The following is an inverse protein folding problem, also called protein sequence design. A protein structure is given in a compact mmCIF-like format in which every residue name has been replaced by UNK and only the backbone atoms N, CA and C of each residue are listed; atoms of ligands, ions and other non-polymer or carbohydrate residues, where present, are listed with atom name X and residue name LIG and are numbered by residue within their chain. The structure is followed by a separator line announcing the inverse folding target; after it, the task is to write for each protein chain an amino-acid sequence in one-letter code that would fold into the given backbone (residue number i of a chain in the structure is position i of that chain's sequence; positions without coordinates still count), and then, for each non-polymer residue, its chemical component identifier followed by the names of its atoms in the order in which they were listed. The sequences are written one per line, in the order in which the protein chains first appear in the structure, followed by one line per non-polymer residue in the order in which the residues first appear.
data_IF_575630226271
#
_entry.id   IF_575630226271
#
_cell.length_a   1.000
_cell.length_b   1.000
_cell.length_c   1.000
_cell.angle_alpha   90.00
_cell.angle_beta   90.00
_cell.angle_gamma   90.00
#
_symmetry.space_group_name_H-M   'P 1'
#
loop_
_entity.id
_entity.type
_entity.pdbx_description
1 polymer ?
#
# COMPACT_ATOMS: atom_id res chain seq x y z
N UNK A 1 -18.07 23.23 -17.81
CA UNK A 1 -17.06 22.65 -18.32
C UNK A 1 -17.26 21.86 -19.25
N UNK A 2 -16.97 22.22 -20.40
CA UNK A 2 -17.29 21.71 -21.23
C UNK A 2 -16.45 20.16 -21.84
N UNK A 3 -16.93 19.16 -21.91
CA UNK A 3 -16.49 17.73 -22.36
C UNK A 3 -15.89 18.42 -23.64
N UNK A 4 -14.74 18.02 -24.03
CA UNK A 4 -14.40 17.64 -25.53
C UNK A 4 -15.25 16.52 -26.50
N UNK A 5 -15.94 17.08 -27.08
CA UNK A 5 -16.26 16.30 -28.16
C UNK A 5 -15.57 16.58 -29.61
N UNK A 6 -15.08 14.83 -29.99
CA UNK A 6 -14.13 14.11 -31.24
C UNK A 6 -14.16 14.82 -32.19
N UNK A 7 -14.45 16.21 -33.01
CA UNK A 7 -14.62 16.84 -34.05
C UNK A 7 -14.38 18.14 -34.16
N UNK A 8 -13.60 18.86 -33.86
CA UNK A 8 -13.49 20.41 -33.80
C UNK A 8 -12.07 20.33 -34.29
N UNK A 9 -12.14 20.50 -35.40
CA UNK A 9 -10.71 20.85 -36.16
C UNK A 9 -9.85 22.46 -35.61
N UNK A 10 -9.93 22.33 -34.32
CA UNK A 10 -9.17 23.12 -33.21
C UNK A 10 -7.58 23.29 -33.58
N UNK A 11 -7.03 24.24 -33.58
CA UNK A 11 -5.70 24.29 -33.76
C UNK A 11 -4.88 24.54 -32.27
N UNK A 12 -6.00 24.26 -31.27
CA UNK A 12 -5.71 24.48 -29.87
C UNK A 12 -4.88 23.25 -29.13
N UNK A 13 -4.02 23.47 -28.33
CA UNK A 13 -3.32 22.07 -27.58
C UNK A 13 -4.69 21.87 -26.94
N UNK A 14 -5.60 20.95 -27.27
CA UNK A 14 -6.58 20.43 -25.95
C UNK A 14 -5.41 19.18 -25.28
N UNK A 15 -5.00 19.90 -23.91
CA UNK A 15 -4.39 18.31 -23.43
C UNK A 15 -5.25 17.80 -22.60
N UNK A 16 -5.06 16.20 -22.27
CA UNK A 16 -5.84 15.83 -21.48
C UNK A 16 -5.30 16.23 -19.89
N UNK A 17 -6.11 16.04 -18.63
CA UNK A 17 -5.68 16.93 -17.22
C UNK A 17 -5.55 15.36 -16.86
N UNK A 18 -4.60 15.09 -16.52
CA UNK A 18 -4.33 13.67 -15.73
C UNK A 18 -4.54 14.20 -14.35
N UNK A 19 -5.64 13.26 -13.62
CA UNK A 19 -5.67 13.34 -12.31
C UNK A 19 -5.41 12.24 -11.15
N UNK A 20 -4.39 12.91 -10.45
CA UNK A 20 -3.65 11.52 -9.41
C UNK A 20 -5.04 11.75 -7.84
N UNK A 21 -5.05 9.86 -8.14
CA UNK A 21 -6.07 9.01 -6.93
C UNK A 21 -5.32 9.16 -6.28
N UNK A 22 -4.06 8.70 -5.44
CA UNK A 22 -3.72 8.70 -4.36
C UNK A 22 -2.56 9.55 -3.82
N UNK A 23 -2.61 10.31 -2.70
CA UNK A 23 -2.21 11.47 -2.01
C UNK A 23 -0.86 10.31 -1.20
N UNK A 24 0.27 10.86 -1.48
CA UNK A 24 1.58 10.28 -1.11
C UNK A 24 1.51 10.12 0.51
N UNK A 25 1.32 11.04 1.23
CA UNK A 25 1.10 12.19 2.19
C UNK A 25 0.08 11.33 3.16
N UNK A 26 -0.95 11.11 2.50
CA UNK A 26 -2.21 10.11 3.06
C UNK A 26 -1.84 8.52 3.20
N UNK A 27 -1.17 8.25 1.77
CA UNK A 27 -0.72 6.77 1.71
C UNK A 27 0.54 6.03 2.78
N UNK A 28 1.88 7.33 3.30
CA UNK A 28 2.76 7.15 4.14
C UNK A 28 1.56 7.14 5.53
N UNK A 29 0.54 7.85 5.80
CA UNK A 29 -0.34 7.68 7.22
C UNK A 29 -1.43 6.01 7.59
N UNK A 30 -1.57 5.95 6.48
CA UNK A 30 -2.46 4.91 6.42
C UNK A 30 -1.30 3.38 6.18
N UNK A 31 -0.24 3.42 5.92
CA UNK A 31 0.38 2.25 6.19
C UNK A 31 1.09 2.69 7.61
N UNK A 32 0.93 3.30 8.53
CA UNK A 32 2.24 3.57 9.21
C UNK A 32 1.12 3.17 10.92
N UNK A 33 1.83 1.87 11.27
CA UNK A 33 0.88 1.12 12.62
C UNK A 33 2.51 0.87 14.00
N UNK A 34 1.96 1.02 14.95
CA UNK A 34 2.37 0.24 16.13
C UNK A 34 1.82 -0.83 16.65
N UNK A 35 3.03 -1.19 17.19
CA UNK A 35 2.70 -2.71 18.65
C UNK A 35 1.64 -1.79 19.54
N UNK A 36 1.58 -0.87 19.90
CA UNK A 36 0.31 -1.05 20.45
C UNK A 36 -1.26 -0.83 20.21
N UNK A 37 -1.51 -0.74 18.76
CA UNK A 37 -2.34 -0.70 18.08
C UNK A 37 -2.64 -1.95 16.84
N UNK A 38 -1.99 -2.73 17.66
CA UNK A 38 -1.69 -3.61 16.39
C UNK A 38 -3.09 -4.67 16.20
N UNK A 39 -4.26 -4.86 16.99
CA UNK A 39 -5.57 -4.96 16.90
C UNK A 39 -6.12 -4.90 15.96
N UNK A 40 -6.17 -2.92 15.87
CA UNK A 40 -6.80 -2.21 15.05
C UNK A 40 -5.93 -2.23 13.44
N UNK A 41 -4.67 -2.15 13.38
CA UNK A 41 -4.36 -2.24 12.46
C UNK A 41 -4.79 -3.51 11.76
N UNK A 42 -4.85 -4.59 12.33
CA UNK A 42 -4.97 -5.74 11.73
C UNK A 42 -6.46 -6.01 11.03
N UNK A 43 -7.47 -5.19 11.86
CA UNK A 43 -9.04 -5.34 10.99
C UNK A 43 -8.92 -4.48 10.08
N UNK A 44 -8.37 -3.16 10.39
CA UNK A 44 -8.26 -2.37 9.16
C UNK A 44 -7.59 -2.53 7.94
N UNK A 45 -6.99 -3.64 7.92
CA UNK A 45 -5.90 -3.69 7.23
C UNK A 45 -6.75 -4.52 5.85
N UNK A 46 -7.56 -5.06 5.30
CA UNK A 46 -8.39 -5.62 4.55
C UNK A 46 -9.10 -4.84 3.60
N UNK A 47 -9.82 -3.75 4.55
CA UNK A 47 -10.86 -2.33 4.13
C UNK A 47 -9.48 -1.38 3.54
N UNK A 48 -8.35 -1.40 3.93
CA UNK A 48 -7.46 -0.21 3.35
C UNK A 48 -6.88 -0.97 2.28
N UNK A 49 -6.47 -2.26 2.41
CA UNK A 49 -5.84 -2.69 1.23
C UNK A 49 -7.01 -2.56 -0.34
N UNK A 50 -8.41 -2.80 -0.15
CA UNK A 50 -9.74 -2.73 -0.85
C UNK A 50 -9.68 -1.56 -1.43
N UNK A 51 -9.14 -0.82 -0.45
CA UNK A 51 -9.55 0.93 -0.68
C UNK A 51 -8.65 1.54 -1.93
N UNK A 52 -7.36 1.28 -1.79
CA UNK A 52 -6.55 1.62 -2.26
C UNK A 52 -6.16 0.67 -3.50
N UNK A 53 -6.83 -0.31 -3.64
CA UNK A 53 -6.98 -1.23 -4.87
C UNK A 53 -8.24 -0.76 -6.10
N UNK A 54 -9.04 -0.33 -5.25
CA UNK A 54 -10.12 0.77 -6.14
C UNK A 54 -9.42 1.72 -6.51
N UNK A 55 -8.44 2.48 -6.03
CA UNK A 55 -8.12 4.01 -6.59
C UNK A 55 -6.90 3.41 -7.89
N UNK A 56 -6.22 2.22 -7.43
CA UNK A 56 -4.98 1.47 -8.83
C UNK A 56 -5.54 1.34 -9.62
N UNK A 57 -6.92 0.83 -9.63
CA UNK A 57 -8.05 0.25 -10.94
C UNK A 57 -8.16 1.58 -11.48
N UNK A 58 -8.91 2.67 -10.46
CA UNK A 58 -8.79 4.03 -11.79
C UNK A 58 -8.08 4.98 -12.32
N UNK A 59 -6.82 4.63 -11.76
CA UNK A 59 -5.59 5.11 -12.31
C UNK A 59 -4.79 3.92 -13.58
N UNK A 60 -5.43 2.69 -13.33
CA UNK A 60 -5.06 2.18 -14.74
C UNK A 60 -6.16 2.43 -16.12
N UNK A 61 -7.27 2.52 -15.61
CA UNK A 61 -8.49 3.08 -16.43
C UNK A 61 -8.40 4.42 -17.37
N UNK A 62 -7.49 5.42 -16.27
CA UNK A 62 -6.88 6.70 -16.71
C UNK A 62 -5.79 6.32 -17.93
N UNK A 63 -4.87 4.96 -17.66
CA UNK A 63 -4.20 5.36 -18.88
C UNK A 63 -4.89 4.56 -20.04
N UNK A 64 -5.61 3.76 -19.91
CA UNK A 64 -6.59 3.21 -21.16
C UNK A 64 -7.03 4.23 -21.88
N UNK A 65 -8.00 4.96 -21.10
CA UNK A 65 -8.58 6.56 -21.59
C UNK A 65 -7.26 7.19 -22.39
N UNK A 66 -6.03 7.54 -22.14
CA UNK A 66 -5.13 8.37 -22.29
C UNK A 66 -4.78 7.53 -23.79
N UNK A 67 -4.35 6.40 -23.48
CA UNK A 67 -3.86 5.71 -24.64
C UNK A 67 -4.97 5.67 -26.08
N UNK A 68 -5.68 5.56 -25.52
CA UNK A 68 -7.05 5.87 -27.10
C UNK A 68 -7.39 7.19 -27.48
N UNK A 69 -7.33 8.34 -26.50
CA UNK A 69 -6.89 9.25 -27.00
C UNK A 69 -6.17 9.72 -27.67
N UNK A 70 -4.59 9.14 -27.49
CA UNK A 70 -3.29 9.54 -27.89
C UNK A 70 -3.86 8.52 -29.42
N UNK A 71 -4.23 7.89 -29.90
CA UNK A 71 -4.66 6.84 -30.69
C UNK A 71 -4.89 7.92 -31.93
N UNK A 72 -6.47 8.15 -31.33
CA UNK A 72 -7.68 9.44 -31.89
C UNK A 72 -6.53 10.29 -32.60
N UNK A 73 -5.93 10.37 -31.18
CA UNK A 73 -5.24 12.26 -31.74
C UNK A 73 -4.12 12.20 -32.65
N UNK A 74 -3.83 11.09 -32.73
CA UNK A 74 -2.45 10.39 -33.97
C UNK A 74 -3.04 10.23 -35.44
N UNK A 75 -4.56 9.75 -35.20
CA UNK A 75 -5.22 9.57 -36.22
C UNK A 75 -5.32 10.93 -37.20
N UNK A 76 -6.25 11.56 -36.42
CA UNK A 76 -6.46 12.95 -36.67
C UNK A 76 -5.38 13.78 -37.37
N UNK A 77 -4.18 13.85 -36.45
CA UNK A 77 -3.12 15.14 -37.09
C UNK A 77 -2.64 13.61 -38.55
N UNK A 78 -2.59 12.53 -38.47
CA UNK A 78 -2.14 12.21 -39.63
C UNK A 78 -3.00 12.59 -40.96
N UNK A 79 -3.85 12.39 -40.57
CA UNK A 79 -5.35 13.62 -41.89
C UNK A 79 -4.89 14.76 -41.98
N UNK A 80 -4.58 15.26 -41.45
CA UNK A 80 -4.27 17.11 -41.51
C UNK A 80 -2.83 17.16 -42.18
N UNK A 81 -1.91 16.47 -41.53
CA UNK A 81 -0.51 16.59 -42.22
C UNK A 81 -0.64 16.10 -44.10
N UNK A 82 -1.14 14.84 -44.18
CA UNK A 82 -1.29 14.26 -45.49
C UNK A 82 -2.46 15.35 -46.20
N UNK A 83 -3.69 15.88 -45.81
CA UNK A 83 -3.89 17.48 -47.00
C UNK A 83 -3.18 18.47 -46.73
N UNK A 84 -1.80 18.93 -45.64
CA UNK A 84 -1.03 19.72 -45.96
C UNK A 84 -0.38 19.71 -47.04
N UNK A 85 0.51 18.51 -47.29
CA UNK A 85 0.93 17.66 -48.28
C UNK A 85 0.86 17.51 -49.52
N UNK A 86 -0.81 17.16 -49.53
CA UNK A 86 -1.34 17.14 -50.75
C UNK A 86 -1.37 18.52 -50.96
N UNK A 87 -2.14 19.37 -50.61
CA UNK A 87 -1.86 20.89 -50.97
C UNK A 87 -0.94 21.68 -51.35
N UNK A 88 0.29 21.12 -50.62
CA UNK A 88 1.36 21.69 -50.97
C UNK A 88 2.35 21.30 -52.29
N UNK A 89 1.86 20.15 -52.39
CA UNK A 89 2.15 19.70 -54.27
C UNK A 89 3.50 18.57 -53.68
N UNK A 90 3.58 18.47 -52.33
CA UNK A 90 4.82 17.85 -52.34
C UNK A 90 4.51 16.30 -52.03
N UNK A 91 5.84 15.57 -52.79
CA UNK A 91 5.71 14.03 -52.36
C UNK A 91 5.79 13.47 -51.45
N UNK A 92 4.76 12.57 -51.25
CA UNK A 92 4.42 12.43 -49.65
C UNK A 92 4.89 10.56 -49.54
N UNK A 93 6.13 10.83 -48.41
CA UNK A 93 6.34 9.17 -48.05
C UNK A 93 6.05 9.32 -46.70
N UNK A 94 5.64 8.00 -46.34
CA UNK A 94 4.97 7.20 -45.20
C UNK A 94 5.63 7.49 -43.88
N UNK A 95 6.93 7.75 -44.41
CA UNK A 95 8.10 7.89 -43.09
C UNK A 95 8.39 9.57 -43.13
N UNK A 96 8.30 9.96 -43.98
CA UNK A 96 7.69 11.11 -43.44
C UNK A 96 6.75 11.95 -42.56
N UNK A 97 5.71 11.80 -43.27
CA UNK A 97 4.56 11.81 -42.62
C UNK A 97 4.65 11.52 -41.00
N UNK A 98 5.18 10.06 -40.42
CA UNK A 98 5.49 9.67 -39.35
C UNK A 98 6.05 10.12 -38.71
N UNK A 99 7.06 10.98 -39.21
CA UNK A 99 7.75 11.48 -38.40
C UNK A 99 7.22 12.90 -38.16
N UNK A 100 6.62 14.12 -39.18
CA UNK A 100 6.11 14.61 -38.91
C UNK A 100 4.76 14.61 -37.64
N UNK A 101 3.66 13.52 -38.03
CA UNK A 101 2.81 13.22 -36.40
C UNK A 101 3.74 13.22 -35.50
N UNK A 102 4.73 12.41 -35.20
CA UNK A 102 5.74 12.04 -33.53
C UNK A 102 5.74 13.56 -33.45
N UNK A 103 6.16 14.80 -33.98
CA UNK A 103 6.85 16.16 -33.70
C UNK A 103 5.56 17.19 -33.39
N UNK A 104 4.18 16.07 -33.61
CA UNK A 104 2.95 17.95 -34.07
C UNK A 104 2.65 17.68 -32.15
N UNK A 105 2.59 19.14 -32.13
CA UNK A 105 2.36 19.46 -30.83
C UNK A 105 1.52 19.16 -30.42
N UNK A 106 -0.12 18.59 -30.35
CA UNK A 106 -1.18 17.66 -29.87
C UNK A 106 -0.22 16.36 -29.25
N UNK A 107 0.57 15.99 -30.42
CA UNK A 107 1.13 14.47 -30.04
C UNK A 107 1.79 14.69 -29.31
N UNK A 108 2.69 15.40 -28.86
CA UNK A 108 3.58 15.48 -28.00
C UNK A 108 2.88 15.80 -26.68
N UNK A 109 1.81 16.82 -26.87
CA UNK A 109 1.39 16.98 -25.32
C UNK A 109 0.52 15.70 -24.57
N UNK A 110 -0.20 14.91 -25.80
CA UNK A 110 -0.69 13.83 -25.80
C UNK A 110 -0.12 12.31 -24.97
N UNK A 111 1.49 12.35 -25.28
CA UNK A 111 2.15 11.25 -24.86
C UNK A 111 2.63 12.38 -23.44
N UNK A 112 2.46 13.09 -23.43
CA UNK A 112 2.76 13.83 -22.10
C UNK A 112 2.21 13.47 -20.57
N UNK A 113 0.94 13.54 -21.30
CA UNK A 113 -0.42 13.17 -20.58
C UNK A 113 -0.55 11.22 -20.35
N UNK A 114 0.25 10.82 -20.91
CA UNK A 114 0.03 9.55 -21.14
C UNK A 114 1.08 9.02 -20.25
N UNK A 115 2.52 9.52 -20.51
CA UNK A 115 3.45 9.36 -19.52
C UNK A 115 3.17 9.50 -17.86
N UNK A 116 2.36 10.85 -17.74
CA UNK A 116 2.18 11.52 -16.54
C UNK A 116 0.64 10.31 -15.55
N UNK A 117 -0.36 9.94 -16.60
CA UNK A 117 -0.98 8.98 -16.45
C UNK A 117 -0.23 7.14 -15.58
N UNK A 118 0.08 7.38 -16.67
CA UNK A 118 1.69 5.92 -16.97
C UNK A 118 2.05 6.03 -14.84
N UNK A 119 2.46 6.91 -14.63
CA UNK A 119 2.96 7.29 -13.27
C UNK A 119 2.23 7.36 -12.39
N UNK A 120 1.16 7.84 -12.77
CA UNK A 120 -0.03 7.53 -11.23
C UNK A 120 -0.55 6.35 -11.31
N UNK A 121 -0.64 5.67 -12.22
CA UNK A 121 -0.86 3.98 -12.07
C UNK A 121 0.30 3.16 -11.61
N UNK A 122 1.38 3.83 -11.57
CA UNK A 122 2.93 3.07 -11.23
C UNK A 122 2.65 3.51 -9.42
N UNK A 123 2.16 4.03 -9.14
CA UNK A 123 1.77 4.56 -7.51
C UNK A 123 1.01 3.88 -6.88
N UNK A 124 -0.13 3.64 -7.88
CA UNK A 124 -1.13 2.85 -7.49
C UNK A 124 -0.97 1.14 -7.36
N UNK A 125 -0.04 0.78 -8.09
CA UNK A 125 0.26 -0.61 -7.86
C UNK A 125 1.46 -0.41 -6.76
N UNK A 126 2.46 -0.04 -6.47
CA UNK A 126 3.25 0.64 -5.46
C UNK A 126 2.71 0.12 -4.21
N UNK A 127 0.93 1.07 -4.03
CA UNK A 127 0.71 1.14 -2.51
C UNK A 127 -0.24 0.12 -2.53
N UNK A 128 -0.58 -0.85 -3.44
CA UNK A 128 -1.68 -1.73 -3.09
C UNK A 128 -0.52 -3.54 -2.28
N UNK A 129 0.86 -2.89 -3.77
CA UNK A 129 1.99 -3.94 -2.99
C UNK A 129 2.82 -3.75 -1.64
N UNK A 130 2.74 -1.80 -1.13
CA UNK A 130 2.95 -1.18 0.31
C UNK A 130 1.83 -2.26 1.73
N UNK A 131 0.59 -2.73 0.95
CA UNK A 131 -0.71 -2.92 1.70
C UNK A 131 -0.27 -4.88 1.87
N UNK A 132 0.55 -4.91 1.34
CA UNK A 132 0.96 -6.45 1.42
C UNK A 132 2.11 -7.01 1.84
N UNK A 133 2.93 -6.21 2.16
CA UNK A 133 4.25 -5.95 3.40
C UNK A 133 3.48 -5.62 4.27
N UNK A 134 2.55 -4.73 4.37
CA UNK A 134 2.10 -4.28 5.82
C UNK A 134 1.13 -5.36 6.19
N UNK A 135 0.54 -6.25 5.35
CA UNK A 135 -0.18 -7.25 6.16
C UNK A 135 0.91 -8.54 6.25
N UNK A 136 2.02 -8.89 5.96
CA UNK A 136 2.69 -9.84 6.24
C UNK A 136 3.94 -9.06 7.88
N UNK A 137 4.32 -8.26 7.43
CA UNK A 137 4.32 -7.71 9.10
C UNK A 137 3.93 -7.52 10.07
N UNK A 138 2.30 -7.67 10.05
CA UNK A 138 1.87 -7.33 10.98
C UNK A 138 1.01 -8.85 11.51
N UNK A 139 1.32 -9.79 10.37
CA UNK A 139 1.05 -11.46 10.56
C UNK A 139 2.34 -11.61 11.43
N UNK A 140 3.85 -11.28 11.23
CA UNK A 140 4.88 -11.67 12.01
C UNK A 140 4.54 -10.98 13.20
N UNK A 141 4.42 -10.20 13.34
CA UNK A 141 4.18 -9.18 14.67
C UNK A 141 3.43 -9.83 15.69
N UNK A 142 2.08 -10.49 15.90
CA UNK A 142 1.02 -11.17 15.74
C UNK A 142 1.64 -12.09 16.18
N UNK A 143 2.30 -12.75 15.26
CA UNK A 143 2.99 -14.20 16.48
C UNK A 143 4.04 -14.40 17.55
N UNK A 144 4.83 -13.25 16.73
CA UNK A 144 5.98 -12.27 17.74
C UNK A 144 4.87 -12.86 19.05
N UNK A 145 3.70 -11.96 19.31
CA UNK A 145 3.24 -11.18 20.55
C UNK A 145 2.58 -12.62 20.78
N UNK A 146 1.97 -13.49 20.39
CA UNK A 146 1.43 -14.68 20.57
C UNK A 146 2.52 -15.82 20.87
N UNK A 147 3.97 -15.79 20.87
CA UNK A 147 4.89 -16.69 21.76
C UNK A 147 5.38 -15.57 22.63
N UNK A 148 5.82 -14.55 22.69
CA UNK A 148 5.92 -14.00 24.32
C UNK A 148 5.21 -14.28 25.02
N UNK A 149 3.84 -13.91 24.86
CA UNK A 149 2.58 -14.57 26.04
C UNK A 149 2.60 -15.59 26.65
N UNK A 150 3.12 -16.71 25.51
CA UNK A 150 3.43 -18.25 26.17
C UNK A 150 4.30 -18.25 26.78
N UNK A 151 5.79 -17.56 26.36
CA UNK A 151 6.79 -17.57 27.24
C UNK A 151 6.46 -17.21 28.63
N UNK A 152 5.69 -15.65 28.87
CA UNK A 152 5.43 -15.67 30.06
C UNK A 152 4.69 -16.22 31.07
N UNK A 153 4.01 -17.04 30.43
CA UNK A 153 2.80 -17.66 31.20
C UNK A 153 3.06 -18.36 31.90
N UNK A 154 4.39 -19.62 30.67
CA UNK A 154 5.09 -20.42 31.20
C UNK A 154 5.92 -19.71 32.42
N UNK A 155 6.78 -19.37 32.41
CA UNK A 155 7.46 -18.83 33.26
C UNK A 155 6.47 -18.14 34.69
N UNK A 156 5.46 -17.51 34.68
CA UNK A 156 4.46 -17.28 36.05
C UNK A 156 4.43 -18.43 36.40
N UNK A 157 3.59 -19.56 35.49
CA UNK A 157 3.00 -20.81 35.95
C UNK A 157 4.90 -21.62 37.02
N UNK A 158 5.66 -21.65 36.56
CA UNK A 158 7.06 -22.37 37.07
C UNK A 158 7.09 -21.53 38.75
N UNK A 159 7.77 -20.21 38.04
CA UNK A 159 7.62 -19.39 39.30
C UNK A 159 6.34 -19.40 40.89
N UNK A 160 5.00 -19.67 40.17
CA UNK A 160 4.15 -19.92 41.32
C UNK A 160 4.37 -21.36 41.50
N UNK A 161 4.58 -22.49 40.94
CA UNK A 161 4.91 -23.70 41.48
C UNK A 161 6.27 -23.58 42.31
N UNK A 162 7.15 -22.89 42.42
CA UNK A 162 8.70 -22.70 42.84
C UNK A 162 7.85 -21.89 44.40
N UNK A 163 7.49 -21.03 44.10
CA UNK A 163 6.75 -19.93 45.21
C UNK A 163 5.75 -21.04 46.59
N UNK A 164 5.00 -21.84 45.90
CA UNK A 164 4.26 -22.94 46.73
C UNK A 164 5.13 -24.16 47.22
N UNK A 165 5.91 -24.54 46.34
CA UNK A 165 6.87 -25.58 47.16
C UNK A 165 7.63 -24.76 48.20
N UNK A 166 8.14 -23.72 48.03
CA UNK A 166 9.20 -23.21 48.92
C UNK A 166 8.20 -22.72 50.35
N UNK A 167 7.09 -22.32 49.97
CA UNK A 167 5.86 -21.83 51.26
C UNK A 167 5.69 -23.37 51.97
N UNK A 168 5.25 -23.94 51.17
CA UNK A 168 4.99 -25.55 51.84
C UNK A 168 6.18 -26.08 52.30
N UNK A 169 7.87 -25.85 52.18
CA UNK A 169 9.15 -26.16 52.78
C UNK A 169 8.96 -25.74 53.97
N UNK A 170 8.59 -24.39 54.04
CA UNK A 170 8.91 -23.75 55.18
C UNK A 170 7.92 -23.68 56.31
N UNK A 171 6.36 -24.20 55.89
CA UNK A 171 5.44 -24.26 56.67
C UNK A 171 6.23 -25.72 57.28
N UNK A 172 6.52 -26.90 56.46
CA UNK A 172 6.72 -27.80 57.56
C UNK A 172 7.89 -27.63 58.47
N UNK A 173 8.80 -27.17 57.72
CA UNK A 173 10.22 -26.61 58.76
C UNK A 173 9.76 -25.82 60.24
N UNK A 174 8.62 -24.99 59.96
CA UNK A 174 8.22 -24.09 61.46
C UNK A 174 7.34 -24.93 62.02
N UNK A 175 6.95 -26.33 61.53
CA UNK A 175 6.05 -27.04 62.68
C UNK A 175 6.97 -28.00 63.40
N UNK A 176 7.95 -28.24 62.73
CA UNK A 176 9.29 -29.14 62.94
C UNK A 176 9.67 -28.51 64.37
N UNK A 177 10.20 -26.75 63.92
CA UNK A 177 11.07 -26.41 64.60
C UNK A 177 9.99 -25.76 66.37
N UNK A 178 8.62 -25.76 66.23
CA UNK A 178 7.79 -25.33 67.25
C UNK A 178 7.84 -27.00 67.89
N UNK A 179 7.23 -27.95 67.35
CA UNK A 179 7.20 -29.35 67.75
C UNK A 179 9.17 -29.72 68.59
N UNK A 180 9.84 -29.16 68.15
CA UNK A 180 11.58 -29.13 68.35
C UNK A 180 11.29 -28.76 69.70
N UNK A 181 11.08 -27.10 70.41
CA UNK A 181 11.10 -26.50 71.12
C UNK A 181 9.65 -27.07 72.36
N UNK A 182 9.08 -27.51 71.73
CA UNK A 182 7.82 -28.12 72.88
C UNK A 182 8.13 -29.52 73.40
N UNK A 183 8.75 -29.94 72.67
CA UNK A 183 9.88 -31.41 73.28
C UNK A 183 10.62 -31.10 74.32
N UNK A 184 11.25 -30.27 74.07
CA UNK A 184 12.90 -29.55 75.01
C UNK A 184 12.12 -29.03 76.33
N UNK A 185 11.08 -28.00 76.48
CA UNK A 185 10.21 -27.94 77.17
C UNK A 185 9.23 -29.06 78.35
N UNK A 186 8.95 -29.95 77.41
CA UNK A 186 8.29 -31.23 78.39
C UNK A 186 9.56 -31.50 78.78
N UNK A 187 10.39 -32.25 78.69
CA UNK A 187 11.86 -32.76 79.15
C UNK A 187 13.24 -32.02 80.15
N UNK A 188 12.33 -30.16 80.47
CA UNK A 188 12.93 -29.95 81.32
C UNK A 188 12.04 -29.80 82.94
N UNK A 189 10.80 -30.26 82.62
CA UNK A 189 9.94 -29.90 83.90
C UNK A 189 10.42 -31.63 84.32
#
# INVERSE_FOLDING_TARGET
MTTPTTADAAKETMGYQVRDFIDAAQLKRDLAYSPHNLTDAMITQASMFSHYGVLAADAAKQVDVVKMLLENTEAAVSQIVRDEAASAGEKVTEGGIATKIARHPRVISMKKSLNEAKRVEAIGKTAVESFRHRRDMLVQLGLIQREEMKGELSIQAKTAREDAADASRDQVLNRLARKAAQTAENSAN
#
